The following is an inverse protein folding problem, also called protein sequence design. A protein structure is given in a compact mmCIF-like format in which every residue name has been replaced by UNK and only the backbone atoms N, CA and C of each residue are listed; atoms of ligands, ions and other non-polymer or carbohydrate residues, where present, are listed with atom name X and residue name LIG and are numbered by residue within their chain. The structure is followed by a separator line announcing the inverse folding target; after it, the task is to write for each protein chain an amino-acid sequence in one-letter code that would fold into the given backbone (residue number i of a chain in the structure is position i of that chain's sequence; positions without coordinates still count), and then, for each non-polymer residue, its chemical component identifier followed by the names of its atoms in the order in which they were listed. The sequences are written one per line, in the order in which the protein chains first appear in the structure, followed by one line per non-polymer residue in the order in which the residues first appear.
data_IF_500688423429
#
_entry.id   IF_500688423429
#
_cell.length_a   1.000
_cell.length_b   1.000
_cell.length_c   1.000
_cell.angle_alpha   90.00
_cell.angle_beta   90.00
_cell.angle_gamma   90.00
#
_symmetry.space_group_name_H-M   'P 1'
#
loop_
_entity.id
_entity.type
_entity.pdbx_description
1 polymer ?
#
# COMPACT_ATOMS: atom_id res chain seq x y z
N UNK A 1 -5.30 -5.64 1.87
CA UNK A 1 -4.45 -6.88 1.82
C UNK A 1 -2.81 -6.24 1.93
N UNK A 2 -1.69 -6.89 2.35
CA UNK A 2 -0.29 -6.47 2.63
C UNK A 2 0.41 -7.52 1.98
N UNK A 3 1.42 -7.42 1.00
CA UNK A 3 2.07 -8.54 0.89
C UNK A 3 3.80 -8.50 1.66
N UNK A 4 3.97 -9.61 2.13
CA UNK A 4 5.22 -9.67 3.27
C UNK A 4 5.94 -10.84 2.81
N UNK A 5 7.12 -11.13 1.84
CA UNK A 5 8.05 -12.28 1.04
C UNK A 5 6.90 -13.11 1.55
N UNK A 6 5.84 -13.42 0.52
CA UNK A 6 4.85 -14.76 0.05
C UNK A 6 3.93 -15.27 0.81
N UNK A 7 3.37 -14.13 1.90
CA UNK A 7 2.76 -14.25 2.78
C UNK A 7 1.86 -13.21 2.92
N UNK A 8 0.34 -13.05 3.10
CA UNK A 8 -0.66 -12.21 2.38
C UNK A 8 -1.30 -11.87 4.15
N UNK A 9 -1.59 -10.86 4.36
CA UNK A 9 -2.47 -10.09 5.97
C UNK A 9 -3.47 -9.67 4.92
N UNK A 10 -4.48 -10.18 5.69
CA UNK A 10 -5.29 -9.96 4.72
C UNK A 10 -6.53 -9.46 6.10
N UNK A 11 -7.41 -8.29 5.61
CA UNK A 11 -8.59 -7.73 6.24
C UNK A 11 -9.81 -7.91 5.82
N UNK A 12 -10.61 -8.91 6.43
CA UNK A 12 -11.81 -9.24 5.49
C UNK A 12 -12.69 -8.80 6.36
N UNK A 13 -14.08 -8.81 5.53
CA UNK A 13 -15.13 -8.17 6.17
C UNK A 13 -16.71 -8.83 5.65
N UNK A 14 -17.40 -9.22 6.60
CA UNK A 14 -18.53 -9.57 6.06
C UNK A 14 -19.57 -8.81 5.71
N UNK A 15 -20.25 -8.80 4.63
CA UNK A 15 -21.16 -8.03 3.98
C UNK A 15 -22.63 -7.25 4.86
N UNK A 16 -22.64 -8.22 6.00
CA UNK A 16 -23.61 -8.38 6.69
C UNK A 16 -22.94 -7.79 8.14
N UNK A 17 -21.87 -7.55 8.12
CA UNK A 17 -21.02 -6.76 9.73
C UNK A 17 -20.22 -6.05 9.46
N UNK A 18 -20.42 -5.08 10.27
CA UNK A 18 -19.37 -3.84 10.87
C UNK A 18 -17.99 -4.83 11.61
N UNK A 19 -17.85 -5.90 11.78
CA UNK A 19 -16.38 -6.69 12.44
C UNK A 19 -15.97 -6.69 11.28
N UNK A 20 -14.77 -6.24 11.01
CA UNK A 20 -13.86 -6.97 10.56
C UNK A 20 -12.63 -8.13 11.33
N UNK A 21 -12.67 -9.34 10.56
CA UNK A 21 -11.37 -10.02 10.59
C UNK A 21 -10.53 -9.68 9.61
N UNK A 22 -9.11 -10.36 10.60
CA UNK A 22 -7.50 -10.57 10.01
C UNK A 22 -7.10 -11.83 10.02
N UNK A 23 -6.92 -12.40 8.86
CA UNK A 23 -6.17 -13.27 8.42
C UNK A 23 -4.75 -13.42 7.65
N UNK A 24 -3.74 -13.90 8.15
CA UNK A 24 -2.94 -14.38 7.32
C UNK A 24 -3.15 -15.49 6.70
N UNK A 25 -2.56 -15.34 5.23
CA UNK A 25 -2.27 -16.49 4.57
C UNK A 25 -1.33 -16.60 3.81
N UNK A 26 -0.89 -17.93 3.52
CA UNK A 26 -0.16 -18.41 2.41
C UNK A 26 -0.73 -18.81 1.52
N UNK A 27 -1.32 -18.84 0.22
CA UNK A 27 -1.86 -19.25 -0.55
C UNK A 27 -1.17 -20.15 -1.72
N UNK A 28 0.33 -20.29 -1.51
CA UNK A 28 0.75 -21.55 -2.07
C UNK A 28 1.42 -22.57 -1.28
N UNK A 29 1.15 -22.01 -0.32
CA UNK A 29 0.78 -23.52 0.63
C UNK A 29 -0.17 -23.88 1.18
N UNK A 30 -1.72 -23.34 0.97
CA UNK A 30 -3.04 -23.14 0.98
C UNK A 30 -2.57 -22.90 2.65
N UNK A 31 -2.45 -22.29 3.20
CA UNK A 31 -2.20 -22.59 4.91
C UNK A 31 -3.28 -20.77 5.54
N UNK A 32 -4.09 -20.87 6.01
CA UNK A 32 -4.57 -19.66 6.88
C UNK A 32 -4.42 -19.51 8.11
N UNK A 33 -4.16 -18.57 8.81
CA UNK A 33 -4.34 -18.28 10.18
C UNK A 33 -4.95 -17.50 10.08
N UNK A 34 -5.94 -17.34 11.04
CA UNK A 34 -7.54 -16.07 11.71
C UNK A 34 -6.35 -15.43 12.96
N UNK A 35 -6.33 -14.26 13.13
CA UNK A 35 -6.02 -13.53 14.11
C UNK A 35 -6.63 -13.24 15.07
N UNK A 36 -7.19 -13.62 16.35
CA UNK A 36 -8.51 -13.05 17.05
C UNK A 36 -7.76 -11.15 17.53
N UNK A 37 -8.81 -10.59 17.10
CA UNK A 37 -8.93 -9.20 17.81
C UNK A 37 -9.03 -9.12 19.27
N UNK A 38 -8.37 -8.44 20.13
CA UNK A 38 -8.02 -7.88 21.32
C UNK A 38 -9.78 -7.60 22.07
N UNK A 39 -10.20 -6.51 21.08
CA UNK A 39 -12.08 -6.29 21.29
C UNK A 39 -12.54 -6.14 19.75
N UNK A 40 -13.27 -6.23 19.66
CA UNK A 40 -14.39 -6.68 18.17
C UNK A 40 -14.41 -5.05 17.67
N UNK A 41 -13.58 -5.20 16.29
CA UNK A 41 -12.89 -4.23 15.48
C UNK A 41 -14.32 -2.87 14.85
N UNK A 42 -14.74 -2.34 15.99
CA UNK A 42 -16.18 -1.93 15.87
C UNK A 42 -16.05 -0.65 15.68
N UNK A 43 -14.86 0.33 15.39
CA UNK A 43 -14.91 1.70 14.90
C UNK A 43 -13.56 1.82 14.73
N UNK A 44 -12.80 1.91 13.36
CA UNK A 44 -12.18 2.95 13.15
C UNK A 44 -11.41 2.29 11.61
N UNK A 45 -10.54 3.08 10.67
CA UNK A 45 -10.13 2.98 9.62
C UNK A 45 -8.49 2.72 10.15
N UNK A 46 -8.33 1.35 10.79
CA UNK A 46 -7.28 0.84 11.35
C UNK A 46 -6.22 0.71 10.00
N UNK A 47 -4.74 1.19 10.36
CA UNK A 47 -3.52 1.20 9.64
C UNK A 47 -3.38 -0.09 10.20
N UNK A 48 -2.21 -0.95 8.44
CA UNK A 48 -1.95 -1.93 9.05
C UNK A 48 -0.33 -1.70 9.03
N UNK A 49 0.77 -2.92 9.94
CA UNK A 49 1.82 -2.85 8.80
C UNK A 49 2.24 -4.04 9.26
N UNK A 50 2.87 -5.38 7.89
CA UNK A 50 2.93 -6.51 8.00
C UNK A 50 4.44 -6.91 7.66
N UNK A 51 5.29 -7.50 8.90
CA UNK A 51 6.95 -7.77 8.66
C UNK A 51 7.03 -8.91 9.31
N UNK A 52 8.95 -8.86 9.71
CA UNK A 52 8.99 -9.79 10.84
C UNK A 52 10.57 -9.17 11.00
N UNK A 53 10.97 -9.64 12.39
CA UNK A 53 12.40 -9.28 12.73
C UNK A 53 13.56 -9.92 12.04
N UNK A 54 14.44 -8.74 11.32
CA UNK A 54 15.54 -9.16 10.36
C UNK A 54 16.26 -9.95 11.02
N UNK A 55 16.20 -9.83 12.80
CA UNK A 55 17.69 -11.09 13.37
C UNK A 55 16.65 -12.42 13.49
N UNK A 56 15.51 -12.50 13.07
CA UNK A 56 14.51 -14.42 13.65
C UNK A 56 13.32 -14.21 11.90
N UNK A 57 13.71 -14.35 11.07
CA UNK A 57 13.05 -14.39 9.86
C UNK A 57 11.17 -15.16 10.53
N UNK A 58 11.79 -15.68 11.31
CA UNK A 58 10.50 -16.66 12.13
C UNK A 58 9.65 -15.91 12.41
N UNK A 59 10.19 -14.39 13.17
CA UNK A 59 9.30 -13.70 14.04
C UNK A 59 8.77 -12.43 13.27
N UNK A 60 7.47 -13.06 13.13
CA UNK A 60 6.35 -12.03 12.16
C UNK A 60 5.44 -11.20 13.23
N UNK A 61 5.39 -10.05 12.52
CA UNK A 61 4.61 -9.49 13.62
C UNK A 61 3.61 -8.47 12.86
N UNK A 62 2.39 -8.56 13.32
CA UNK A 62 1.09 -7.09 13.25
C UNK A 62 1.18 -6.18 13.46
N UNK A 63 1.87 -4.93 12.85
CA UNK A 63 1.71 -3.57 13.53
C UNK A 63 -0.03 -3.46 13.40
N UNK A 64 -0.66 -2.72 14.10
CA UNK A 64 -2.07 -1.95 14.21
C UNK A 64 -2.24 -0.58 14.27
N UNK A 65 -2.50 0.65 13.90
CA UNK A 65 -3.04 1.50 14.61
C UNK A 65 -4.07 2.42 14.25
N UNK A 66 -5.03 3.14 14.46
CA UNK A 66 -5.95 3.62 14.49
C UNK A 66 -6.02 5.25 13.69
N UNK A 67 -6.66 5.31 12.99
CA UNK A 67 -6.67 7.01 12.09
C UNK A 67 -7.71 7.81 13.61
N UNK A 68 -7.01 8.57 13.94
CA UNK A 68 -7.65 9.64 14.93
C UNK A 68 -8.38 10.48 13.77
N UNK A 69 -9.96 11.18 13.88
CA UNK A 69 -10.25 11.93 13.20
C UNK A 69 -10.77 12.71 14.05
N UNK A 70 -10.70 13.98 14.52
CA UNK A 70 -11.06 14.96 15.02
C UNK A 70 -11.66 14.74 16.24
N UNK A 71 -11.93 16.00 16.77
CA UNK A 71 -12.50 15.94 18.48
C UNK A 71 -13.11 14.70 19.35
N UNK A 72 -13.74 13.82 18.41
CA UNK A 72 -14.11 12.61 19.06
C UNK A 72 -13.19 11.99 19.65
N UNK A 73 -12.16 12.28 20.60
CA UNK A 73 -10.84 12.09 21.38
C UNK A 73 -11.38 10.77 22.18
N UNK A 74 -11.47 9.60 22.27
CA UNK A 74 -11.69 8.44 22.76
C UNK A 74 -10.46 8.02 23.35
N UNK A 75 -9.82 8.30 23.82
CA UNK A 75 -7.82 8.29 24.27
C UNK A 75 -7.88 6.80 24.75
N UNK A 76 -9.08 5.42 24.51
CA UNK A 76 -9.43 4.67 25.41
C UNK A 76 -8.74 3.86 24.20
N UNK A 77 -9.03 3.89 22.80
CA UNK A 77 -8.81 2.79 21.87
C UNK A 77 -7.57 3.26 20.63
N UNK A 78 -7.22 4.41 20.98
CA UNK A 78 -6.17 5.01 19.82
C UNK A 78 -4.48 4.39 20.12
N UNK A 79 -4.12 3.38 21.11
CA UNK A 79 -3.48 3.05 20.88
C UNK A 79 -2.48 2.44 19.83
N UNK A 80 -0.71 2.48 19.53
CA UNK A 80 -0.09 1.41 18.46
C UNK A 80 -0.55 0.08 19.57
N UNK A 81 -0.70 -1.49 18.62
CA UNK A 81 -0.70 -2.32 18.86
C UNK A 81 0.33 -3.29 17.93
N UNK A 82 0.63 -3.98 18.68
CA UNK A 82 1.60 -4.99 17.84
C UNK A 82 1.10 -7.23 18.22
N UNK A 83 0.88 -7.38 17.29
CA UNK A 83 0.63 -8.56 17.63
C UNK A 83 1.51 -9.67 17.18
N UNK A 84 2.17 -10.28 18.07
CA UNK A 84 3.50 -11.71 17.98
C UNK A 84 3.07 -12.70 17.83
N UNK A 85 3.16 -13.67 16.69
CA UNK A 85 2.96 -14.92 16.39
C UNK A 85 3.19 -15.65 17.73
N UNK A 86 4.60 -15.65 18.05
CA UNK A 86 5.18 -16.48 18.99
C UNK A 86 4.40 -16.52 19.75
N UNK A 87 3.59 -15.72 20.90
CA UNK A 87 3.00 -15.67 21.95
C UNK A 87 1.37 -15.48 21.32
N UNK A 88 1.26 -15.29 20.02
CA UNK A 88 -0.54 -15.22 20.04
C UNK A 88 -0.95 -14.09 20.53
N UNK A 89 -0.35 -13.21 21.23
CA UNK A 89 -0.96 -11.44 21.72
C UNK A 89 -0.84 -10.41 21.08
N UNK A 90 -2.14 -9.63 20.83
CA UNK A 90 -1.17 -8.59 20.94
C UNK A 90 -0.75 -7.46 22.37
N UNK A 91 0.03 -6.61 22.02
CA UNK A 91 0.37 -6.03 23.19
C UNK A 91 0.58 -4.36 22.53
N UNK A 92 0.14 -3.42 23.65
CA UNK A 92 -0.33 -1.92 23.25
C UNK A 92 1.34 -1.85 23.61
N UNK A 93 1.71 -0.59 22.51
CA UNK A 93 3.02 0.63 22.48
C UNK A 93 2.34 1.52 22.50
N UNK A 94 3.29 2.64 23.14
CA UNK A 94 3.50 3.80 23.11
C UNK A 94 4.06 4.48 22.08
N UNK A 95 3.84 4.91 20.71
CA UNK A 95 4.39 5.79 20.01
C UNK A 95 3.91 7.20 19.29
N UNK A 96 4.14 8.09 20.63
CA UNK A 96 3.68 9.38 20.20
C UNK A 96 3.77 10.03 18.45
N UNK A 97 4.24 9.46 18.02
CA UNK A 97 5.13 9.73 16.91
C UNK A 97 4.19 9.51 15.64
N UNK A 98 3.21 8.09 15.89
CA UNK A 98 2.60 7.20 15.27
C UNK A 98 1.26 8.38 14.49
N UNK A 99 0.95 9.46 15.27
CA UNK A 99 -0.48 9.82 15.09
C UNK A 99 0.47 11.72 14.55
N UNK A 100 1.47 11.96 13.82
CA UNK A 100 2.21 13.30 13.97
C UNK A 100 1.60 13.25 12.09
N UNK A 101 1.56 11.83 11.81
CA UNK A 101 1.18 11.48 10.00
C UNK A 101 0.11 10.80 9.51
N UNK A 102 -0.09 10.86 8.02
CA UNK A 102 -1.34 9.73 7.97
C UNK A 102 -1.14 9.41 6.91
N UNK A 103 -1.15 8.45 6.93
CA UNK A 103 -0.85 6.66 6.17
C UNK A 103 -2.01 6.89 4.53
N UNK A 104 -1.59 7.38 3.44
CA UNK A 104 -2.58 7.22 2.59
C UNK A 104 -3.10 5.71 2.17
N UNK A 105 -4.12 5.63 2.30
CA UNK A 105 -5.21 4.17 1.70
C UNK A 105 -4.32 3.89 0.97
N UNK A 106 -3.61 2.15 0.96
CA UNK A 106 -2.93 1.25 0.16
C UNK A 106 -2.08 1.71 -0.15
N UNK A 107 -1.28 2.54 -0.07
CA UNK A 107 0.04 3.10 -0.08
C UNK A 107 1.12 2.56 0.51
N UNK A 108 0.79 1.03 0.97
CA UNK A 108 1.92 0.35 1.65
C UNK A 108 2.70 -1.24 1.02
N UNK A 109 3.90 -1.33 1.48
CA UNK A 109 4.79 -1.95 1.05
C UNK A 109 5.74 -2.55 2.33
N UNK A 110 5.99 -3.92 2.17
CA UNK A 110 6.36 -4.56 3.15
C UNK A 110 7.61 -5.38 2.47
N UNK A 111 8.66 -4.72 3.01
CA UNK A 111 10.16 -4.99 2.16
C UNK A 111 11.34 -4.97 2.99
N UNK A 112 12.00 -6.49 2.80
CA UNK A 112 13.17 -6.19 4.08
C UNK A 112 13.12 -6.38 5.51
N UNK A 113 11.80 -6.80 6.10
CA UNK A 113 11.63 -6.16 7.25
C UNK A 113 10.89 -5.36 7.90
N UNK A 114 10.42 -4.44 7.26
CA UNK A 114 10.16 -2.95 7.34
C UNK A 114 9.24 -3.19 6.47
N UNK A 115 8.15 -1.82 7.05
CA UNK A 115 6.78 -1.33 6.16
C UNK A 115 6.78 -0.57 5.86
N UNK A 116 6.94 0.46 4.47
CA UNK A 116 6.97 1.36 4.40
C UNK A 116 5.65 2.23 3.32
N UNK A 117 5.55 3.64 4.56
CA UNK A 117 3.61 3.62 3.86
C UNK A 117 3.89 5.47 3.00
N UNK A 118 3.51 5.50 1.95
CA UNK A 118 2.86 6.99 1.43
C UNK A 118 2.30 7.64 2.45
N UNK A 119 3.23 8.51 3.12
CA UNK A 119 2.45 9.30 4.23
C UNK A 119 2.41 11.09 3.63
N UNK A 120 1.50 11.60 4.53
CA UNK A 120 1.37 13.47 4.55
C UNK A 120 1.56 13.57 6.46
N UNK A 121 1.88 14.90 6.05
CA UNK A 121 1.43 15.84 7.21
C UNK A 121 1.46 16.72 7.07
N UNK A 122 0.31 17.49 8.19
CA UNK A 122 0.51 19.24 7.97
C UNK A 122 1.69 20.07 8.55
N UNK A 123 2.04 20.77 7.41
CA UNK A 123 3.35 21.74 8.10
C UNK A 123 2.98 23.30 8.12
N UNK A 124 2.40 23.36 9.74
CA UNK A 124 1.64 24.51 10.06
C UNK A 124 2.65 25.88 10.12
N UNK A 125 3.81 25.96 10.19
CA UNK A 125 4.78 27.00 9.71
C UNK A 125 5.10 27.13 7.77
N UNK A 126 4.32 26.20 6.82
CA UNK A 126 4.55 26.54 5.67
C UNK A 126 3.31 26.62 5.08
N UNK A 127 2.23 26.14 5.70
CA UNK A 127 0.52 25.95 5.06
C UNK A 127 0.67 25.49 3.88
N UNK A 128 1.84 24.23 3.95
CA UNK A 128 1.92 23.09 2.90
C UNK A 128 1.56 22.11 3.64
N UNK A 129 0.91 20.67 2.93
CA UNK A 129 1.01 19.79 2.66
C UNK A 129 2.43 19.13 2.38
N UNK A 130 3.06 18.25 3.72
CA UNK A 130 4.87 17.65 3.08
C UNK A 130 3.92 15.88 2.99
N UNK A 131 4.70 15.55 1.91
CA UNK A 131 4.35 14.22 1.73
C UNK A 131 5.88 13.42 1.86
N UNK A 132 5.82 12.28 2.41
CA UNK A 132 6.72 11.97 2.78
C UNK A 132 6.69 10.32 3.04
N UNK A 133 8.10 9.51 2.76
CA UNK A 133 7.63 7.51 3.10
C UNK A 133 7.68 7.48 4.56
N UNK A 134 6.98 7.11 5.22
CA UNK A 134 7.48 6.86 6.63
C UNK A 134 7.86 5.37 6.23
N UNK A 135 8.51 4.87 7.03
CA UNK A 135 8.49 3.19 7.95
C UNK A 135 8.37 3.40 9.05
N UNK A 136 8.30 1.57 8.97
CA UNK A 136 8.71 1.24 10.55
C UNK A 136 9.51 -0.19 10.54
N UNK A 137 10.46 -0.38 11.59
CA UNK A 137 11.05 -1.43 11.07
C UNK A 137 10.79 -2.32 12.36
N UNK A 138 10.51 -3.58 12.41
CA UNK A 138 9.62 -4.81 12.93
C UNK A 138 11.37 -5.18 13.86
N UNK A 139 12.41 -4.92 13.43
CA UNK A 139 13.72 -5.33 14.30
C UNK A 139 13.25 -4.61 15.51
N UNK A 140 13.48 -3.23 14.92
CA UNK A 140 14.12 -2.69 16.15
C UNK A 140 12.50 -1.47 17.22
N UNK A 141 11.20 -1.86 16.41
CA UNK A 141 9.74 -1.45 16.64
C UNK A 141 10.10 0.18 16.49
N UNK A 142 10.99 0.45 15.63
CA UNK A 142 10.55 2.40 15.47
C UNK A 142 10.06 2.81 13.98
N UNK A 143 9.36 3.93 14.43
CA UNK A 143 8.35 4.39 13.06
C UNK A 143 10.34 5.40 12.82
N UNK A 144 10.20 5.93 11.59
CA UNK A 144 11.17 6.38 10.74
C UNK A 144 10.57 7.02 9.62
N UNK A 145 11.15 8.47 9.84
CA UNK A 145 10.62 9.42 8.41
C UNK A 145 11.92 8.95 7.22
N UNK A 146 11.63 7.92 6.91
CA UNK A 146 12.49 7.83 5.17
C UNK A 146 13.25 8.73 4.26
N UNK A 147 12.46 9.14 3.75
CA UNK A 147 12.64 10.13 2.65
C UNK A 147 11.42 11.23 2.50
N UNK A 148 11.48 12.36 2.03
CA UNK A 148 10.44 13.37 1.53
C UNK A 148 10.52 13.00 0.22
N UNK A 149 9.10 13.48 -0.18
CA UNK A 149 8.88 13.13 -1.94
C UNK A 149 8.50 14.86 -2.35
N UNK A 150 10.05 15.49 -2.79
CA UNK A 150 9.93 17.09 -3.00
C UNK A 150 9.24 17.26 -4.35
N UNK A 151 9.26 16.32 -5.19
CA UNK A 151 8.37 16.54 -6.44
C UNK A 151 6.27 16.46 -6.65
N UNK A 152 6.17 15.79 -5.88
CA UNK A 152 4.95 15.87 -4.99
C UNK A 152 4.29 17.20 -4.35
N UNK A 153 3.73 18.08 -4.83
CA UNK A 153 3.18 19.62 -4.03
C UNK A 153 1.85 19.91 -4.28
N UNK A 154 1.09 19.77 -3.29
CA UNK A 154 -0.49 19.88 -3.14
C UNK A 154 -0.61 21.74 -3.15
N UNK A 155 -0.10 22.11 -4.15
CA UNK A 155 -0.57 23.42 -4.35
C UNK A 155 -1.59 23.73 -5.02
N UNK A 156 -2.88 24.41 -4.47
CA UNK A 156 -3.89 25.03 -4.49
C UNK A 156 -4.62 24.70 -5.64
N UNK A 157 -4.48 24.40 -6.97
CA UNK A 157 -4.97 24.27 -8.29
C UNK A 157 -4.59 22.76 -8.55
N UNK A 158 -3.46 22.17 -8.19
CA UNK A 158 -2.78 20.74 -8.61
C UNK A 158 -4.01 19.48 -7.91
N UNK A 159 -4.87 19.20 -8.67
CA UNK A 159 -5.39 17.42 -8.34
C UNK A 159 -4.33 16.73 -9.01
N UNK A 160 -3.25 16.46 -8.23
CA UNK A 160 -2.38 15.24 -8.34
C UNK A 160 -3.14 14.34 -8.60
N UNK A 161 -2.95 12.83 -8.88
CA UNK A 161 -3.28 11.37 -8.98
C UNK A 161 -3.12 10.93 -8.19
N UNK A 162 -3.46 10.51 -7.16
CA UNK A 162 -2.77 9.61 -5.53
C UNK A 162 -1.88 8.45 -6.07
N UNK A 163 -0.54 8.94 -5.49
CA UNK A 163 0.91 7.96 -6.43
C UNK A 163 0.52 6.61 -5.39
N UNK A 164 1.00 5.60 -6.50
CA UNK A 164 0.91 4.23 -6.34
C UNK A 164 2.70 3.77 -5.69
N UNK A 165 3.06 3.06 -4.75
CA UNK A 165 4.17 2.48 -3.71
C UNK A 165 4.29 1.17 -4.33
N UNK A 166 5.33 0.74 -5.18
CA UNK A 166 5.81 -0.58 -4.72
C UNK A 166 7.33 -0.68 -4.85
N UNK A 167 7.59 -2.19 -4.41
CA UNK A 167 8.72 -2.64 -4.56
C UNK A 167 9.89 -2.67 -5.55
N UNK A 168 10.69 -2.02 -5.61
CA UNK A 168 11.68 -2.14 -6.53
C UNK A 168 12.95 -2.97 -6.24
N UNK A 169 13.37 -4.58 -6.66
CA UNK A 169 14.34 -5.26 -6.76
C UNK A 169 14.78 -5.50 -5.23
N UNK A 170 13.90 -5.37 -4.59
CA UNK A 170 14.46 -5.98 -2.78
C UNK A 170 14.72 -5.15 -2.03
N UNK A 171 15.57 -4.14 -2.52
CA UNK A 171 15.77 -3.08 -1.91
C UNK A 171 16.17 -1.40 -1.92
N UNK A 172 14.86 -1.48 -3.11
CA UNK A 172 14.43 0.33 -3.56
C UNK A 172 12.97 0.26 -3.29
N UNK A 173 12.63 1.22 -3.38
CA UNK A 173 10.80 1.80 -3.67
C UNK A 173 10.52 2.07 -5.35
N UNK A 174 9.71 2.24 -5.46
CA UNK A 174 9.32 2.76 -6.69
C UNK A 174 7.79 3.52 -6.52
N UNK A 175 7.32 4.49 -7.53
CA UNK A 175 6.47 5.41 -7.18
C UNK A 175 6.31 6.00 -8.37
N UNK A 176 5.07 5.39 -8.68
CA UNK A 176 3.98 5.42 -10.16
C UNK A 176 3.15 7.05 -9.80
N UNK A 177 3.39 7.90 -10.64
CA UNK A 177 2.42 9.16 -10.11
C UNK A 177 1.83 10.22 -11.17
N UNK A 178 0.82 10.09 -11.61
CA UNK A 178 0.42 10.84 -12.44
C UNK A 178 -0.17 12.63 -12.26
N UNK A 179 0.08 13.36 -13.48
CA UNK A 179 -0.09 14.31 -13.81
C UNK A 179 -1.53 14.67 -14.01
N UNK A 180 -2.47 15.82 -13.62
CA UNK A 180 -3.85 15.50 -13.89
C UNK A 180 -4.43 15.37 -15.75
N UNK A 181 -3.68 15.90 -16.26
CA UNK A 181 -3.69 16.58 -17.51
C UNK A 181 -2.36 15.95 -18.63
N UNK A 182 -1.53 15.31 -18.16
CA UNK A 182 -0.28 15.08 -18.29
C UNK A 182 0.22 13.81 -18.37
N UNK A 183 1.88 13.46 -18.35
CA UNK A 183 2.45 12.20 -17.96
C UNK A 183 2.27 11.56 -17.11
N UNK A 184 2.38 10.15 -17.34
CA UNK A 184 3.21 9.34 -16.20
C UNK A 184 4.55 9.50 -15.64
N UNK A 185 4.79 9.79 -14.59
CA UNK A 185 5.91 9.89 -14.10
C UNK A 185 5.92 8.48 -12.97
N UNK A 186 7.53 7.35 -13.61
CA UNK A 186 8.06 6.18 -12.37
C UNK A 186 9.08 7.29 -11.96
N UNK A 187 9.24 7.20 -10.60
CA UNK A 187 10.72 7.24 -9.61
C UNK A 187 10.64 6.07 -8.93
N UNK A 188 12.27 5.80 -8.51
CA UNK A 188 12.73 5.03 -7.72
C UNK A 188 13.88 5.55 -6.77
N UNK A 189 13.84 5.01 -6.05
CA UNK A 189 14.78 5.42 -4.98
C UNK A 189 16.18 4.51 -5.44
N UNK A 190 17.24 5.59 -4.59
CA UNK A 190 18.49 4.50 -4.29
C UNK A 190 17.93 3.70 -3.33
N UNK A 191 19.08 2.57 -2.54
CA UNK A 191 18.74 1.78 -1.68
C UNK A 191 18.18 2.32 0.25
N UNK A 192 17.47 1.61 0.09
CA UNK A 192 16.28 2.22 1.14
C UNK A 192 17.08 2.05 2.40
N UNK A 193 18.32 1.39 2.48
CA UNK A 193 19.30 1.32 3.54
C UNK A 193 20.34 2.76 3.74
N UNK A 194 20.40 3.24 2.20
CA UNK A 194 21.44 4.43 2.33
C UNK A 194 21.31 4.93 3.31
N UNK A 195 22.23 6.09 4.24
CA UNK A 195 22.36 7.22 5.03
C UNK A 195 21.09 8.44 4.16
N UNK A 196 21.17 8.81 2.94
CA UNK A 196 20.18 9.28 2.65
C UNK A 196 19.42 8.87 1.22
N UNK A 197 18.12 8.73 1.60
CA UNK A 197 17.40 8.59 0.60
C UNK A 197 16.78 8.83 -0.43
N UNK A 198 17.26 9.23 -1.83
CA UNK A 198 16.72 10.03 -2.55
C UNK A 198 16.26 9.11 -4.08
N UNK A 199 15.00 10.16 -4.74
CA UNK A 199 14.52 9.73 -5.77
C UNK A 199 15.02 10.23 -7.10
N UNK A 200 15.09 9.50 -7.75
CA UNK A 200 15.43 9.69 -8.95
C UNK A 200 14.21 8.69 -9.76
N UNK A 201 14.51 9.67 -11.25
CA UNK A 201 13.50 9.80 -12.45
C UNK A 201 13.21 8.45 -13.00
N UNK A 202 12.91 7.30 -13.18
CA UNK A 202 13.07 6.17 -13.84
C UNK A 202 12.36 6.08 -15.11
N UNK A 203 11.60 6.70 -14.91
CA UNK A 203 10.79 6.54 -16.67
C UNK A 203 9.42 7.31 -16.87
N UNK A 204 9.34 8.29 -17.69
CA UNK A 204 7.74 9.24 -18.31
C UNK A 204 7.58 8.47 -19.31
N UNK A 205 5.72 8.78 -19.48
CA UNK A 205 5.07 8.46 -20.48
C UNK A 205 4.56 9.53 -20.67
N UNK A 206 4.18 10.21 -22.00
CA UNK A 206 3.33 11.22 -22.95
C UNK A 206 2.06 10.74 -23.31
N UNK A 207 1.15 11.40 -23.29
CA UNK A 207 0.15 11.21 -24.41
C UNK A 207 0.07 11.45 -25.73
N UNK A 208 -0.22 10.92 -26.45
CA UNK A 208 -1.34 10.51 -26.75
C UNK A 208 -2.21 8.36 -26.45
N UNK A 209 -1.08 8.05 -26.11
CA UNK A 209 -1.32 6.59 -25.91
C UNK A 209 -2.24 6.06 -24.82
N UNK A 210 -2.33 7.03 -23.54
CA UNK A 210 -3.79 6.91 -22.59
C UNK A 210 -4.71 8.20 -22.10
N UNK A 211 -5.54 7.85 -23.39
CA UNK A 211 -7.48 8.05 -23.08
C UNK A 211 -7.80 6.62 -21.74
N UNK A 212 -7.06 6.11 -21.16
CA UNK A 212 -7.69 5.00 -20.75
C UNK A 212 -7.26 5.45 -18.99
N UNK A 213 -6.51 6.68 -18.45
CA UNK A 213 -6.37 6.93 -17.53
C UNK A 213 -7.17 8.08 -17.34
N UNK A 214 -8.68 7.66 -16.77
CA UNK A 214 -9.89 8.67 -16.38
C UNK A 214 -9.62 9.29 -15.09
N UNK A 215 -9.87 10.05 -14.78
CA UNK A 215 -9.65 10.58 -13.09
C UNK A 215 -9.99 9.35 -11.83
N UNK A 216 -11.06 8.53 -12.61
CA UNK A 216 -11.80 7.55 -11.44
C UNK A 216 -10.93 6.40 -11.87
N UNK A 217 -10.39 5.78 -12.71
CA UNK A 217 -9.39 4.69 -12.70
C UNK A 217 -7.64 4.54 -12.01
N UNK A 218 -7.87 5.59 -11.85
CA UNK A 218 -6.16 5.68 -11.33
C UNK A 218 -6.76 5.29 -9.84
N UNK A 219 -7.75 5.10 -9.07
CA UNK A 219 -7.72 4.77 -7.53
C UNK A 219 -7.75 3.00 -7.68
N UNK A 220 -7.90 2.33 -8.37
CA UNK A 220 -7.99 0.82 -8.44
C UNK A 220 -6.75 0.43 -9.19
N UNK A 221 -5.60 1.35 -9.68
CA UNK A 221 -4.28 0.71 -9.95
C UNK A 221 -3.58 0.06 -9.03
N UNK A 222 -2.53 -1.24 -9.65
CA UNK A 222 -1.36 -1.80 -9.24
C UNK A 222 -0.39 -1.88 -10.41
N UNK A 223 0.99 -1.07 -9.80
CA UNK A 223 1.69 -1.73 -10.87
C UNK A 223 3.00 -2.17 -10.43
N UNK A 224 4.03 -2.79 -11.21
CA UNK A 224 5.19 -3.05 -10.75
C UNK A 224 6.34 -3.05 -11.77
N UNK A 225 7.51 -3.24 -11.72
CA UNK A 225 8.44 -2.68 -12.68
C UNK A 225 9.06 -4.40 -12.87
N UNK A 226 8.77 -5.38 -14.16
CA UNK A 226 9.12 -6.26 -14.42
C UNK A 226 10.68 -6.44 -15.12
N UNK A 227 11.28 -7.67 -14.38
CA UNK A 227 12.44 -7.84 -14.52
C UNK A 227 13.21 -7.56 -16.78
N UNK A 228 12.15 -7.20 -16.98
CA UNK A 228 12.78 -6.53 -18.31
C UNK A 228 12.80 -5.19 -18.68
N UNK A 229 12.80 -4.56 -17.61
CA UNK A 229 12.54 -3.28 -17.10
C UNK A 229 11.05 -2.21 -17.69
N UNK A 230 10.56 -3.44 -18.05
CA UNK A 230 8.58 -2.95 -18.41
C UNK A 230 7.79 -2.68 -17.14
N UNK A 231 7.18 -1.80 -17.70
CA UNK A 231 6.04 -1.61 -16.28
C UNK A 231 4.66 -2.28 -16.63
N UNK A 232 4.49 -2.68 -16.07
CA UNK A 232 3.49 -3.83 -15.75
C UNK A 232 2.04 -3.12 -15.13
N UNK A 233 1.25 -2.54 -15.79
CA UNK A 233 0.13 -1.68 -15.14
C UNK A 233 -1.24 -2.70 -14.94
N UNK A 234 -1.82 -2.65 -14.36
CA UNK A 234 -3.41 -3.12 -13.72
C UNK A 234 -4.18 -2.36 -13.03
N UNK A 235 -4.95 -2.01 -14.41
CA UNK A 235 -5.94 -0.89 -14.46
C UNK A 235 -7.71 -1.58 -14.35
N UNK A 236 -8.49 -1.44 -13.39
CA UNK A 236 -9.79 -1.43 -13.63
C UNK A 236 -10.06 -0.19 -14.56
N UNK A 237 -11.01 -0.89 -15.01
CA UNK A 237 -11.69 0.25 -15.98
C UNK A 237 -13.45 -0.46 -16.13
N UNK A 238 -14.55 0.48 -15.87
CA UNK A 238 -15.65 0.54 -15.98
C UNK A 238 -16.56 0.68 -17.75
N UNK A 239 -17.10 0.17 -17.83
CA UNK A 239 -18.01 0.29 -19.43
C UNK A 239 -19.48 0.88 -18.83
N UNK A 240 -19.33 2.89 -18.08
CA UNK A 240 -20.66 2.53 -17.92
C UNK A 240 -22.28 2.98 -18.90
N UNK A 241 -22.01 2.84 -20.12
CA UNK A 241 -23.45 2.46 -20.86
C UNK A 241 -23.77 1.04 -20.33
N UNK A 242 -22.92 -0.28 -20.20
CA UNK A 242 -23.34 -1.06 -20.12
C UNK A 242 -23.15 -1.66 -18.87
N UNK A 243 -23.09 -1.02 -17.41
CA UNK A 243 -22.64 -1.17 -16.25
C UNK A 243 -21.77 -2.58 -15.75
N UNK A 244 -20.49 -2.35 -16.29
CA UNK A 244 -19.61 -3.62 -16.81
C UNK A 244 -18.45 -3.04 -16.21
N UNK A 245 -17.43 -3.83 -15.12
CA UNK A 245 -16.20 -3.52 -14.96
C UNK A 245 -15.28 -4.78 -15.45
N UNK A 246 -14.28 -4.45 -16.06
CA UNK A 246 -13.19 -5.63 -16.18
C UNK A 246 -11.76 -4.82 -15.81
N UNK A 247 -10.75 -5.92 -15.99
CA UNK A 247 -9.21 -5.27 -15.69
C UNK A 247 -8.68 -5.15 -17.18
N UNK A 248 -7.89 -4.50 -17.16
CA UNK A 248 -6.82 -4.73 -18.29
C UNK A 248 -5.20 -4.48 -17.68
N UNK A 249 -4.63 -5.36 -18.00
CA UNK A 249 -3.27 -5.71 -18.23
C UNK A 249 -2.51 -4.93 -19.12
N UNK A 250 -1.83 -3.79 -18.94
CA UNK A 250 -0.99 -3.07 -20.16
C UNK A 250 0.57 -3.39 -19.25
N UNK A 251 1.18 -3.58 -20.52
CA UNK A 251 2.75 -3.58 -20.42
C UNK A 251 3.35 -2.18 -21.17
N UNK A 252 4.01 -1.43 -20.19
CA UNK A 252 4.52 -0.02 -21.25
C UNK A 252 6.22 -0.44 -20.79
N UNK A 253 6.55 0.25 -22.13
CA UNK A 253 8.51 0.32 -21.99
C UNK A 253 8.33 1.29 -23.40
N UNK A 254 9.71 2.21 -23.43
CA UNK A 254 10.37 2.71 -24.31
C UNK A 254 9.33 3.74 -24.88
N UNK A 255 7.97 4.47 -25.25
CA UNK A 255 6.66 4.97 -25.76
C UNK A 255 5.65 3.76 -25.83
N UNK A 256 6.29 2.66 -25.85
CA UNK A 256 4.88 1.96 -26.35
C UNK A 256 4.30 1.22 -25.56
N UNK A 257 2.58 1.17 -25.07
CA UNK A 257 1.63 1.04 -24.57
C UNK A 257 0.85 -0.47 -24.88
N UNK A 258 1.14 -1.62 -24.47
CA UNK A 258 1.01 -2.99 -25.23
C UNK A 258 -0.06 -3.44 -24.11
N UNK A 259 -1.49 -3.61 -24.52
CA UNK A 259 -2.58 -4.49 -24.00
C UNK A 259 -2.32 -5.49 -23.84
N UNK A 260 -1.78 -6.38 -22.93
CA UNK A 260 -1.92 -8.21 -22.78
C UNK A 260 -2.90 -9.30 -22.36
N UNK A 261 -3.15 -8.53 -21.63
CA UNK A 261 -4.89 -9.29 -20.97
C UNK A 261 -6.32 -8.58 -20.66
N UNK A 262 -7.14 -9.25 -20.62
CA UNK A 262 -8.42 -8.44 -20.24
C UNK A 262 -9.01 -10.03 -19.37
N UNK A 263 -9.54 -9.36 -18.22
CA UNK A 263 -10.49 -10.39 -17.34
C UNK A 263 -12.05 -10.25 -17.99
N UNK A 264 -12.23 -11.58 -17.27
CA UNK A 264 -13.97 -11.04 -17.57
C UNK A 264 -14.80 -10.12 -17.47
N UNK A 265 -15.87 -9.59 -17.61
CA UNK A 265 -16.40 -8.75 -17.53
C UNK A 265 -17.55 -8.96 -16.30
N UNK A 266 -17.62 -8.27 -15.09
CA UNK A 266 -18.52 -8.44 -14.30
C UNK A 266 -19.69 -6.86 -13.95
N UNK A 267 -20.49 -7.02 -13.71
CA UNK A 267 -21.38 -5.92 -13.41
C UNK A 267 -21.06 -4.91 -12.00
N UNK A 268 -20.85 -3.69 -12.24
CA UNK A 268 -20.48 -2.43 -11.32
C UNK A 268 -20.67 -2.80 -10.03
N UNK A 269 -21.85 -3.15 -10.07
CA UNK A 269 -22.75 -2.87 -8.22
C UNK A 269 -22.25 -4.70 -7.71
N UNK A 270 -21.57 -5.80 -8.56
CA UNK A 270 -20.74 -6.78 -7.82
C UNK A 270 -19.78 -6.53 -6.50
N UNK A 271 -20.21 -6.26 -5.52
CA UNK A 271 -18.91 -6.27 -4.71
C UNK A 271 -18.32 -7.21 -4.13
N UNK A 272 -18.27 -8.18 -4.62
CA UNK A 272 -17.28 -9.44 -4.47
C UNK A 272 -16.17 -9.19 -5.29
N UNK A 273 -16.52 -8.65 -6.19
CA UNK A 273 -15.32 -7.78 -7.29
C UNK A 273 -14.81 -6.75 -6.90
N UNK A 274 -13.84 -6.71 -5.90
CA UNK A 274 -12.60 -5.39 -5.99
C UNK A 274 -11.74 -6.09 -6.46
N UNK A 275 -10.99 -4.75 -7.65
CA UNK A 275 -9.97 -4.98 -7.85
C UNK A 275 -8.93 -4.62 -7.63
N UNK A 276 -8.55 -5.23 -6.06
CA UNK A 276 -7.31 -5.31 -5.63
C UNK A 276 -6.46 -5.81 -5.75
N UNK A 277 -5.12 -5.79 -6.78
CA UNK A 277 -4.71 -7.00 -7.23
C UNK A 277 -3.38 -6.18 -6.58
N UNK A 278 -2.36 -7.75 -5.46
CA UNK A 278 -1.70 -7.68 -5.26
C UNK A 278 -0.28 -8.27 -6.14
N UNK A 279 1.10 -8.16 -6.57
CA UNK A 279 2.17 -9.52 -6.99
C UNK A 279 2.54 -9.82 -6.12
N UNK A 280 2.05 -10.98 -5.89
CA UNK A 280 2.18 -12.27 -5.37
C UNK A 280 3.37 -12.96 -5.64
N UNK A 281 4.35 -13.36 -4.56
CA UNK A 281 5.66 -14.25 -4.46
C UNK A 281 5.31 -15.03 -3.72
N UNK A 282 5.53 -16.65 -4.65
CA UNK A 282 4.93 -18.04 -4.08
C UNK A 282 6.02 -17.81 -3.06
N UNK A 283 5.99 -18.36 -1.93
CA UNK A 283 7.25 -18.93 -1.30
C UNK A 283 6.65 -19.79 -0.17
N UNK A 284 7.77 -20.25 -0.05
CA UNK A 284 7.74 -21.70 1.20
C UNK A 284 7.87 -21.34 2.58
N UNK A 285 7.60 -20.39 3.19
CA UNK A 285 7.24 -19.67 4.25
C UNK A 285 6.22 -20.07 4.93
N UNK A 286 6.31 -21.09 5.77
CA UNK A 286 4.57 -20.87 6.38
C UNK A 286 4.14 -19.82 7.22
N UNK A 287 2.98 -20.31 7.53
CA UNK A 287 2.17 -19.03 8.02
C UNK A 287 3.04 -19.62 9.52
N UNK A 288 2.95 -18.09 10.18
CA UNK A 288 3.82 -17.99 11.65
C UNK A 288 2.61 -18.67 12.41
N UNK A 289 2.94 -19.46 13.61
CA UNK A 289 2.52 -20.15 14.73
C UNK A 289 2.57 -19.58 15.77
#
# INVERSE_FOLDING_TARGET
MIHCDGLLLCECRRSDSIEKKLAVWNPFLSQIKWIEALNSIKVCWSIYGFGYDNVSRDNYKILRFCRGLGHDYDSRNNGVEIYEFKTQLWRSVDYSCAYLWYAWYDQAVSMDGKMYWFAERQNFDKVITEFFIQCFDFSREIFQDRCCLPFITRDGDCDWVIPRLSGFRGDRLSLLSKEKYGKIQLWVTNNVTDEIVSWSKYFNVTPPYLPILSRWYFLNMTFFIHKTNRIMLWCEEEHVQNEEKYVKVYQIGEGVVEKQVETGQHRWYDQTFRSRCCVFVPSLVPVPE
#
